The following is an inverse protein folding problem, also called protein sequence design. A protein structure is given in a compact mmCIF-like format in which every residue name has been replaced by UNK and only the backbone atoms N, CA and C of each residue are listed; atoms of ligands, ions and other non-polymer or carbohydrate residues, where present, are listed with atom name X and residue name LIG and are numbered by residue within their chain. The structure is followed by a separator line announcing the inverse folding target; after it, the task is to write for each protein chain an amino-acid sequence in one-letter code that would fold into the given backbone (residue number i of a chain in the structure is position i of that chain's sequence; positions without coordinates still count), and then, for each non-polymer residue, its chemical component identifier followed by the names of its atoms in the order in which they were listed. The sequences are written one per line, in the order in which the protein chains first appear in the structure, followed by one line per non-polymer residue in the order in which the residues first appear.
data_IF_318705503301
#
_entry.id   IF_318705503301
#
_cell.length_a   1.000
_cell.length_b   1.000
_cell.length_c   1.000
_cell.angle_alpha   90.00
_cell.angle_beta   90.00
_cell.angle_gamma   90.00
#
_symmetry.space_group_name_H-M   'P 1'
#
loop_
_entity.id
_entity.type
_entity.pdbx_description
1 polymer ?
#
# COMPACT_ATOMS: atom_id res chain seq x y z
N UNK A 1 14.24 -18.93 19.88
CA UNK A 1 13.52 -17.57 19.56
C UNK A 1 14.54 -16.15 20.22
N UNK A 2 14.37 -15.53 19.39
CA UNK A 2 15.18 -13.90 20.13
C UNK A 2 13.86 -13.13 20.27
N UNK A 3 13.79 -12.15 21.44
CA UNK A 3 13.02 -11.01 21.58
C UNK A 3 13.27 -9.96 20.90
N UNK A 4 12.78 -9.98 19.82
CA UNK A 4 12.98 -8.87 18.74
C UNK A 4 13.44 -7.31 19.01
N UNK A 5 12.79 -7.00 20.39
CA UNK A 5 13.47 -5.66 21.32
C UNK A 5 14.60 -5.79 21.17
N UNK A 6 15.47 -7.10 21.45
CA UNK A 6 16.96 -7.14 21.75
C UNK A 6 17.43 -7.69 20.31
N UNK A 7 17.02 -7.84 18.85
CA UNK A 7 17.92 -7.95 17.41
C UNK A 7 18.01 -6.60 17.10
N UNK A 8 19.09 -6.68 16.77
CA UNK A 8 19.88 -5.33 15.63
C UNK A 8 18.36 -4.19 14.55
N UNK A 9 18.40 -3.44 14.56
CA UNK A 9 17.18 -2.72 13.53
C UNK A 9 17.28 -3.24 12.21
N UNK A 10 16.19 -3.24 11.57
CA UNK A 10 15.86 -3.75 10.28
C UNK A 10 16.49 -2.62 9.59
N UNK A 11 15.38 -1.60 9.92
CA UNK A 11 16.35 -0.28 8.88
C UNK A 11 17.40 0.37 8.92
N UNK A 12 18.04 0.05 9.94
CA UNK A 12 19.72 -0.01 9.95
C UNK A 12 20.63 -0.50 9.30
N UNK A 13 19.65 -2.12 9.17
CA UNK A 13 20.63 -2.82 8.33
C UNK A 13 20.53 -2.31 6.92
N UNK A 14 19.42 -2.00 6.86
CA UNK A 14 19.33 -1.54 5.25
C UNK A 14 19.31 -0.14 4.45
N UNK A 15 19.69 1.05 5.85
CA UNK A 15 19.98 1.99 5.68
C UNK A 15 20.54 3.15 3.96
N UNK A 16 21.21 2.55 3.77
CA UNK A 16 21.95 2.17 2.51
C UNK A 16 21.63 2.13 1.38
N UNK A 17 20.24 1.20 1.45
CA UNK A 17 18.89 0.20 0.14
C UNK A 17 18.09 0.74 -0.24
N UNK A 18 17.31 0.75 0.99
CA UNK A 18 15.79 1.46 1.29
C UNK A 18 15.40 1.38 2.45
N UNK A 19 14.21 2.05 2.37
CA UNK A 19 13.34 2.29 3.85
C UNK A 19 12.71 0.55 4.06
N UNK A 20 12.40 0.49 5.37
CA UNK A 20 12.47 -0.81 5.86
C UNK A 20 10.66 0.19 6.61
N UNK A 21 9.76 -0.40 5.91
CA UNK A 21 8.05 -0.26 6.18
C UNK A 21 7.22 -1.02 7.36
N UNK A 22 6.06 -1.17 7.93
CA UNK A 22 5.26 -1.59 8.05
C UNK A 22 3.96 -1.04 7.96
N UNK A 23 3.08 -1.92 7.67
CA UNK A 23 1.61 -1.70 8.30
C UNK A 23 1.17 -1.16 10.00
N UNK A 24 0.44 -0.66 9.96
CA UNK A 24 0.12 -0.42 11.29
C UNK A 24 -1.54 -0.03 11.75
N UNK A 25 -1.56 -0.40 12.67
CA UNK A 25 -3.37 0.52 12.68
C UNK A 25 -3.43 1.44 14.31
N UNK A 26 -4.27 2.08 14.56
CA UNK A 26 -4.39 2.57 15.83
C UNK A 26 -3.96 2.26 17.04
N UNK A 27 -4.16 1.21 17.21
CA UNK A 27 -4.23 0.34 18.56
C UNK A 27 -2.93 0.11 18.51
N UNK A 28 -1.66 -0.37 17.49
CA UNK A 28 -0.29 -0.29 18.08
C UNK A 28 0.36 0.62 17.98
N UNK A 29 -0.22 2.32 16.93
CA UNK A 29 0.48 3.38 17.43
C UNK A 29 0.28 3.81 19.02
N UNK A 30 -0.37 2.89 19.54
CA UNK A 30 -0.88 3.27 21.34
C UNK A 30 -0.54 2.74 22.30
N UNK A 31 -0.28 0.95 21.81
CA UNK A 31 0.43 -0.09 22.60
C UNK A 31 1.87 0.20 23.01
N UNK A 32 2.57 0.57 24.22
CA UNK A 32 3.71 0.72 24.77
C UNK A 32 4.56 -0.19 23.60
N UNK A 33 4.16 -1.88 23.92
CA UNK A 33 5.02 -2.85 23.06
C UNK A 33 5.00 -2.41 21.57
N UNK A 34 3.86 -1.88 20.98
CA UNK A 34 3.96 -2.29 19.56
C UNK A 34 4.75 -0.88 18.99
N UNK A 35 4.56 0.05 19.62
CA UNK A 35 5.48 1.22 19.65
C UNK A 35 6.60 1.08 19.85
N UNK A 36 7.42 0.43 20.69
CA UNK A 36 9.02 0.08 21.00
C UNK A 36 9.43 -0.63 19.88
N UNK A 37 8.70 -2.02 19.34
CA UNK A 37 9.07 -2.50 18.20
C UNK A 37 8.88 -1.88 17.01
N UNK A 38 8.03 -0.98 16.49
CA UNK A 38 8.10 0.15 15.32
C UNK A 38 9.27 0.94 15.51
N UNK A 39 9.29 1.23 16.15
CA UNK A 39 10.65 2.03 16.59
C UNK A 39 11.68 1.80 16.87
N UNK A 40 12.03 0.51 16.91
CA UNK A 40 12.99 -0.65 16.46
C UNK A 40 13.82 -0.80 15.11
N UNK A 41 12.98 -1.12 14.51
CA UNK A 41 12.68 -1.84 13.07
C UNK A 41 12.30 -1.57 11.92
N UNK A 42 11.65 -0.19 12.20
CA UNK A 42 10.71 0.71 11.30
C UNK A 42 11.05 2.04 11.20
N UNK A 43 10.80 2.41 10.04
CA UNK A 43 11.27 4.10 9.24
C UNK A 43 10.67 4.36 8.27
N UNK A 44 9.51 3.82 7.68
CA UNK A 44 8.30 4.10 7.09
C UNK A 44 7.13 3.25 7.74
N UNK A 45 5.99 3.78 7.72
CA UNK A 45 4.62 3.55 7.85
C UNK A 45 3.63 3.39 7.17
N UNK A 46 2.78 2.05 6.77
CA UNK A 46 1.55 2.84 5.84
C UNK A 46 0.26 2.48 7.04
N UNK A 47 -0.84 3.29 7.39
CA UNK A 47 -2.20 2.82 7.80
C UNK A 47 -2.65 1.51 7.15
N UNK A 48 -3.01 0.37 8.19
CA UNK A 48 -3.48 -0.59 7.73
C UNK A 48 -5.00 -0.07 6.74
N UNK A 49 -5.82 0.54 7.38
CA UNK A 49 -7.25 0.92 7.68
C UNK A 49 -7.56 2.26 7.38
N UNK A 50 -6.82 3.02 8.22
CA UNK A 50 -7.19 4.36 8.63
C UNK A 50 -7.18 5.57 7.66
N UNK A 51 -6.58 5.25 6.62
CA UNK A 51 -6.33 6.43 5.46
C UNK A 51 -6.98 5.78 4.40
N UNK A 52 -8.02 4.54 4.43
CA UNK A 52 -9.07 4.25 3.08
C UNK A 52 -10.18 5.23 2.73
N UNK A 53 -10.44 5.47 1.67
CA UNK A 53 -12.27 6.08 1.89
C UNK A 53 -12.70 5.73 2.60
N UNK A 54 -13.24 4.59 3.01
CA UNK A 54 -13.96 3.94 4.20
C UNK A 54 -13.87 4.34 5.49
N UNK A 55 -12.50 4.84 5.74
CA UNK A 55 -12.27 5.29 7.23
C UNK A 55 -12.34 6.74 7.22
N UNK A 56 -12.15 7.39 6.31
CA UNK A 56 -12.20 8.62 6.14
C UNK A 56 -13.24 9.38 5.69
N UNK A 57 -14.26 9.00 4.69
CA UNK A 57 -15.03 9.56 4.46
C UNK A 57 -16.40 10.09 5.52
N UNK A 58 -17.01 10.63 5.79
CA UNK A 58 -18.15 10.83 6.57
C UNK A 58 -19.55 11.62 5.80
N UNK A 59 -19.99 10.58 6.23
CA UNK A 59 -21.50 10.76 5.75
C UNK A 59 -22.22 11.36 6.36
N UNK A 60 -22.49 11.80 7.63
CA UNK A 60 -23.50 12.34 8.27
C UNK A 60 -22.80 14.17 8.29
N UNK A 61 -21.56 14.35 7.81
CA UNK A 61 -20.96 15.41 7.78
C UNK A 61 -21.34 15.71 6.03
N UNK A 62 -20.76 14.91 4.96
CA UNK A 62 -21.44 15.15 3.81
C UNK A 62 -23.01 15.44 3.57
N UNK A 63 -23.93 15.15 4.20
CA UNK A 63 -25.57 15.22 4.17
C UNK A 63 -25.66 16.77 4.72
N UNK A 64 -24.96 17.03 6.01
CA UNK A 64 -25.22 18.28 6.24
C UNK A 64 -24.86 19.78 5.65
N UNK A 65 -23.23 19.32 4.78
CA UNK A 65 -22.84 20.21 3.28
C UNK A 65 -23.98 20.65 2.15
N UNK A 66 -24.72 19.97 2.08
CA UNK A 66 -25.66 19.95 1.24
C UNK A 66 -25.08 20.47 -0.29
N UNK A 67 -23.88 19.89 -0.49
CA UNK A 67 -23.30 19.73 -1.76
C UNK A 67 -23.28 18.32 -2.27
N UNK A 68 -23.01 18.43 -3.67
CA UNK A 68 -23.54 17.02 -4.29
C UNK A 68 -21.89 16.65 -4.82
N UNK A 69 -21.12 18.01 -4.52
CA UNK A 69 -19.38 17.06 -5.36
C UNK A 69 -18.66 17.26 -4.15
N UNK A 70 -18.90 17.47 -3.23
CA UNK A 70 -17.84 17.52 -2.13
C UNK A 70 -18.14 16.88 -1.02
N UNK A 71 -17.80 15.85 -0.67
CA UNK A 71 -17.99 15.02 0.48
C UNK A 71 -16.87 15.32 1.68
N UNK A 72 -17.49 15.29 3.02
CA UNK A 72 -16.71 15.64 4.13
C UNK A 72 -15.54 14.74 4.19
N UNK A 73 -14.15 14.84 4.65
CA UNK A 73 -13.80 14.11 5.46
C UNK A 73 -13.36 14.19 6.84
N UNK A 74 -13.45 12.94 7.51
CA UNK A 74 -12.95 12.88 9.14
C UNK A 74 -11.29 12.55 9.40
N UNK A 75 -10.76 13.49 9.26
CA UNK A 75 -9.03 12.97 9.75
C UNK A 75 -8.83 13.04 10.92
N UNK A 76 -9.55 12.64 11.87
CA UNK A 76 -9.24 12.18 13.46
C UNK A 76 -8.36 10.92 13.39
N UNK A 77 -8.08 9.70 12.70
CA UNK A 77 -7.69 8.64 12.94
C UNK A 77 -6.63 8.62 11.74
N UNK A 78 -6.69 9.16 11.07
CA UNK A 78 -5.11 9.70 10.47
C UNK A 78 -4.31 10.51 11.25
N UNK A 79 -5.04 11.29 11.14
CA UNK A 79 -4.18 12.45 12.34
C UNK A 79 -2.91 11.80 13.48
N UNK A 80 -3.86 10.67 13.80
CA UNK A 80 -3.84 9.86 15.08
C UNK A 80 -2.74 9.49 14.79
N UNK A 81 -2.45 9.09 13.80
CA UNK A 81 -1.18 7.88 13.06
C UNK A 81 -0.24 8.84 12.52
N UNK A 82 -0.49 10.05 12.12
CA UNK A 82 0.58 10.74 11.66
C UNK A 82 1.32 11.56 12.59
N UNK A 83 0.31 11.89 14.07
CA UNK A 83 0.91 12.40 14.95
C UNK A 83 2.33 11.50 15.27
N UNK A 84 1.92 9.98 15.97
CA UNK A 84 2.88 8.86 16.19
C UNK A 84 3.93 9.06 14.80
N UNK A 85 3.55 8.77 14.01
CA UNK A 85 5.23 8.94 13.00
C UNK A 85 5.68 10.13 13.10
N UNK A 86 5.22 11.13 12.79
CA UNK A 86 5.90 12.52 13.57
C UNK A 86 6.59 12.66 14.46
N UNK A 87 6.45 12.28 15.58
CA UNK A 87 7.05 12.27 16.91
C UNK A 87 8.02 11.27 17.05
N UNK A 88 8.11 10.48 16.50
CA UNK A 88 9.25 8.90 16.36
C UNK A 88 9.73 9.20 14.84
N UNK A 89 10.06 10.31 14.23
CA UNK A 89 10.65 10.58 12.86
C UNK A 89 11.04 9.80 11.92
N UNK A 90 9.60 8.91 11.96
CA UNK A 90 8.63 7.85 10.58
C UNK A 90 8.21 8.34 9.52
N UNK A 91 8.98 8.39 8.38
CA UNK A 91 7.98 8.83 7.44
C UNK A 91 7.03 7.70 6.97
N UNK A 92 5.90 8.58 6.41
CA UNK A 92 4.80 7.41 5.74
C UNK A 92 4.52 7.66 4.40
N UNK A 93 3.80 6.20 3.67
CA UNK A 93 3.07 6.14 3.05
C UNK A 93 1.61 5.95 2.82
N UNK A 94 1.07 7.12 1.95
CA UNK A 94 -0.47 7.08 2.39
C UNK A 94 -1.17 6.44 1.53
N UNK A 95 -1.87 5.45 2.11
CA UNK A 95 -2.73 4.57 1.55
C UNK A 95 -4.48 4.22 1.87
N UNK A 96 -5.05 4.33 0.48
CA UNK A 96 -5.16 4.71 -0.57
C UNK A 96 -6.16 5.90 -1.05
N UNK A 97 -5.62 6.38 -2.29
CA UNK A 97 -6.46 7.47 -2.46
C UNK A 97 -8.17 7.58 -2.34
N UNK A 98 -7.62 5.93 -4.05
CA UNK A 98 -8.79 5.37 -4.62
C UNK A 98 -8.68 3.81 -5.19
N UNK A 99 -9.57 3.38 -4.73
CA UNK A 99 -9.38 1.65 -4.24
C UNK A 99 -11.01 1.04 -4.73
N UNK A 100 -11.35 0.17 -5.66
CA UNK A 100 -12.43 -0.24 -5.59
C UNK A 100 -12.84 -1.06 -4.60
N UNK A 101 -12.32 -1.28 -3.23
CA UNK A 101 -13.04 -1.94 -2.14
C UNK A 101 -12.78 -0.65 -1.39
N UNK A 102 -13.49 -0.89 0.16
CA UNK A 102 -13.76 -0.10 1.12
C UNK A 102 -13.42 1.21 0.60
N UNK A 103 -14.51 1.55 -0.07
CA UNK A 103 -14.90 2.88 -0.57
C UNK A 103 -16.51 2.76 -0.46
N UNK A 104 -17.19 3.65 0.06
CA UNK A 104 -18.33 3.83 0.70
C UNK A 104 -19.44 3.39 -0.25
N UNK A 105 -20.56 2.62 -0.50
CA UNK A 105 -20.93 2.85 -2.08
C UNK A 105 -21.79 4.41 -2.14
N UNK A 106 -22.57 4.64 -1.03
CA UNK A 106 -23.13 5.91 -0.98
C UNK A 106 -22.39 7.50 -1.68
N UNK A 107 -21.14 7.42 -1.87
CA UNK A 107 -20.02 8.02 -2.39
C UNK A 107 -20.34 8.07 -4.15
N UNK A 108 -20.70 6.45 -4.55
CA UNK A 108 -21.17 6.63 -5.87
C UNK A 108 -22.40 6.83 -6.03
N UNK A 109 -23.42 7.02 -5.42
CA UNK A 109 -24.87 7.36 -5.34
C UNK A 109 -24.96 8.41 -5.78
N UNK A 110 -26.27 9.10 -6.62
CA UNK A 110 -26.77 9.72 -7.02
C UNK A 110 -27.03 10.71 -5.48
N UNK A 111 -27.31 11.96 -4.88
CA UNK A 111 -27.77 12.27 -4.11
C UNK A 111 -27.05 11.97 -2.69
N UNK A 112 -26.02 11.46 -2.89
CA UNK A 112 -25.27 10.03 -1.60
C UNK A 112 -26.25 9.33 -1.09
N UNK A 113 -27.35 8.83 -1.91
CA UNK A 113 -28.20 8.07 -1.25
C UNK A 113 -27.26 6.45 -0.68
N UNK A 114 -27.95 6.05 0.56
CA UNK A 114 -27.66 4.82 1.58
C UNK A 114 -28.76 3.66 0.42
N UNK A 115 -30.00 3.84 -0.38
CA UNK A 115 -30.58 3.05 -0.70
C UNK A 115 -29.76 1.49 -1.09
N UNK A 116 -30.40 0.15 -1.30
CA UNK A 116 -29.57 -0.46 -2.53
C UNK A 116 -29.75 -0.59 -3.46
N UNK A 117 -30.93 0.02 -4.24
CA UNK A 117 -31.15 0.25 -5.77
C UNK A 117 -31.00 2.04 -5.52
N UNK A 118 -30.08 2.21 -5.26
CA UNK A 118 -29.52 4.08 -5.69
C UNK A 118 -29.25 3.98 -6.77
N UNK A 119 -30.03 5.02 -7.87
CA UNK A 119 -29.07 5.52 -8.73
C UNK A 119 -27.53 5.92 -8.41
N UNK A 120 -26.94 5.36 -9.81
CA UNK A 120 -25.50 6.15 -9.65
C UNK A 120 -25.30 7.36 -9.89
N UNK A 121 -24.44 8.00 -9.17
CA UNK A 121 -24.01 9.43 -9.82
C UNK A 121 -23.39 9.33 -11.54
N UNK A 122 -23.75 10.43 -12.10
CA UNK A 122 -23.31 11.05 -13.68
C UNK A 122 -21.49 10.27 -13.57
N UNK A 123 -21.34 10.60 -14.61
CA UNK A 123 -19.42 10.13 -15.06
C UNK A 123 -19.30 11.87 -14.19
N UNK A 124 -19.49 13.02 -14.92
CA UNK A 124 -18.57 14.18 -14.41
C UNK A 124 -19.05 14.29 -13.01
N UNK A 125 -20.74 14.00 -12.21
CA UNK A 125 -20.43 13.69 -10.86
C UNK A 125 -19.05 13.15 -9.82
N UNK A 126 -19.06 11.79 -11.00
CA UNK A 126 -17.92 11.01 -9.89
C UNK A 126 -16.72 11.66 -9.88
N UNK A 127 -15.93 12.02 -11.23
CA UNK A 127 -14.90 12.82 -11.87
C UNK A 127 -14.47 13.74 -10.59
N UNK A 128 -15.72 14.95 -10.41
CA UNK A 128 -15.45 16.22 -9.51
C UNK A 128 -15.94 15.95 -8.34
N UNK A 129 -16.34 14.44 -7.97
CA UNK A 129 -16.25 14.12 -6.44
C UNK A 129 -14.57 13.47 -6.04
N UNK A 130 -14.38 12.40 -6.98
CA UNK A 130 -13.09 12.29 -6.81
C UNK A 130 -11.84 12.81 -7.00
N UNK A 131 -11.45 14.75 -7.59
CA UNK A 131 -10.98 15.07 -7.89
C UNK A 131 -11.05 15.76 -6.05
N UNK A 132 -12.08 16.67 -5.88
CA UNK A 132 -12.02 17.32 -4.75
C UNK A 132 -11.80 16.19 -3.05
N UNK A 133 -12.19 15.24 -3.33
CA UNK A 133 -11.54 14.39 -1.96
C UNK A 133 -10.11 14.19 -2.01
N UNK A 134 -9.55 14.10 -3.12
CA UNK A 134 -7.77 13.85 -3.22
C UNK A 134 -7.64 15.20 -2.53
N UNK A 135 -7.91 16.34 -3.62
CA UNK A 135 -7.59 17.74 -3.11
C UNK A 135 -7.60 17.98 -1.40
N UNK A 136 -9.01 17.35 -0.58
CA UNK A 136 -9.08 17.78 0.23
C UNK A 136 -7.78 16.97 1.10
N UNK A 137 -7.99 15.73 0.89
CA UNK A 137 -7.34 14.19 1.79
C UNK A 137 -5.37 15.26 1.41
N UNK A 138 -5.51 15.24 0.57
CA UNK A 138 -4.15 16.04 0.55
C UNK A 138 -3.55 17.23 0.86
N UNK A 139 -4.29 18.65 0.17
CA UNK A 139 -4.06 19.49 0.88
C UNK A 139 -4.36 19.34 3.30
N UNK A 140 -4.79 19.10 3.23
CA UNK A 140 -4.89 18.50 4.81
C UNK A 140 -3.86 17.69 5.78
N UNK A 141 -3.34 16.98 4.92
CA UNK A 141 -2.29 16.06 5.44
C UNK A 141 -0.89 16.72 4.83
N UNK A 142 -0.90 17.56 3.98
CA UNK A 142 0.74 18.47 3.23
C UNK A 142 0.72 20.08 4.09
N UNK A 143 -0.08 20.25 4.47
CA UNK A 143 -0.67 21.61 5.89
C UNK A 143 -0.33 21.14 6.81
N UNK A 144 -0.78 20.41 7.76
CA UNK A 144 -0.92 19.99 9.20
C UNK A 144 0.42 18.70 9.61
N UNK A 145 0.78 18.11 8.31
CA UNK A 145 2.19 17.13 8.69
C UNK A 145 3.25 17.54 7.38
N UNK A 146 3.39 18.71 7.11
CA UNK A 146 4.19 18.96 6.07
C UNK A 146 5.97 17.96 5.74
N UNK A 147 6.12 17.45 5.07
CA UNK A 147 7.21 16.06 4.23
C UNK A 147 7.02 15.10 5.10
N UNK A 148 6.26 14.67 5.70
CA UNK A 148 6.08 13.16 7.06
C UNK A 148 5.64 12.35 5.63
N UNK A 149 4.42 12.48 4.59
CA UNK A 149 4.27 11.33 3.26
C UNK A 149 4.95 12.29 2.40
N UNK A 150 5.59 10.71 2.14
CA UNK A 150 6.88 10.67 0.85
C UNK A 150 6.12 10.25 -0.73
N UNK A 151 5.26 9.47 -0.53
CA UNK A 151 4.74 8.81 -1.29
C UNK A 151 2.82 8.24 -0.86
N UNK A 152 1.87 8.74 -2.45
CA UNK A 152 0.84 7.98 -2.19
C UNK A 152 0.38 7.54 -3.30
N UNK A 153 -0.36 6.47 -2.80
CA UNK A 153 -0.68 5.49 -3.59
C UNK A 153 -2.13 5.95 -3.46
N UNK A 154 -2.11 6.47 -5.02
CA UNK A 154 -3.22 7.32 -5.91
C UNK A 154 -3.91 6.28 -6.44
N UNK A 155 -3.94 5.36 -6.72
CA UNK A 155 -5.14 4.02 -7.16
C UNK A 155 -4.60 2.87 -7.10
N UNK A 156 -4.89 2.27 -6.19
CA UNK A 156 -4.52 1.15 -6.06
C UNK A 156 -6.15 -0.32 -6.85
N UNK A 157 -5.57 -1.27 -7.38
CA UNK A 157 -5.60 -2.81 -7.88
C UNK A 157 -6.67 -2.34 -9.22
N UNK A 158 -6.52 -1.37 -10.25
CA UNK A 158 -7.42 -1.40 -11.19
C UNK A 158 -7.07 -2.32 -11.85
N UNK A 159 -6.13 -3.43 -12.42
CA UNK A 159 -6.04 -4.06 -12.76
C UNK A 159 -6.38 -5.43 -12.61
N UNK A 160 -7.29 -6.01 -13.32
CA UNK A 160 -7.34 -7.54 -13.22
C UNK A 160 -7.69 -8.63 -14.64
N UNK A 161 -6.73 -9.61 -15.04
CA UNK A 161 -6.99 -10.31 -16.18
C UNK A 161 -7.70 -11.08 -16.08
N UNK A 162 -7.86 -11.34 -14.76
CA UNK A 162 -8.95 -12.95 -15.51
C UNK A 162 -10.12 -12.76 -15.42
N UNK A 163 -10.61 -11.09 -15.53
CA UNK A 163 -12.09 -10.46 -16.23
C UNK A 163 -11.93 -10.55 -18.03
N UNK A 164 -11.27 -10.44 -17.86
CA UNK A 164 -10.84 -10.30 -19.72
C UNK A 164 -11.16 -9.30 -20.41
N UNK A 165 -11.63 -8.60 -19.80
CA UNK A 165 -12.25 -6.79 -19.66
C UNK A 165 -10.92 -6.33 -20.75
N UNK A 166 -11.53 -5.16 -21.18
CA UNK A 166 -10.67 -4.01 -22.37
C UNK A 166 -9.60 -3.81 -21.37
N UNK A 167 -8.39 -3.52 -21.96
CA UNK A 167 -7.25 -3.36 -21.07
C UNK A 167 -7.00 -4.11 -20.19
N UNK A 168 -7.44 -5.18 -19.99
CA UNK A 168 -7.73 -5.89 -18.33
C UNK A 168 -7.81 -5.29 -17.29
N UNK A 169 -9.06 -4.46 -17.16
CA UNK A 169 -9.49 -3.37 -16.48
C UNK A 169 -10.47 -4.19 -15.32
N UNK A 170 -10.10 -3.73 -14.11
CA UNK A 170 -11.23 -4.09 -13.42
C UNK A 170 -12.45 -4.33 -13.70
N UNK A 171 -13.54 -4.15 -14.83
CA UNK A 171 -14.85 -3.58 -14.92
C UNK A 171 -15.99 -4.02 -14.36
N UNK A 172 -15.81 -4.69 -13.10
CA UNK A 172 -17.21 -4.86 -12.09
C UNK A 172 -16.82 -3.62 -11.28
N UNK A 173 -15.84 -3.19 -10.83
CA UNK A 173 -15.15 -2.18 -10.24
C UNK A 173 -16.10 -0.47 -9.66
N UNK A 174 -17.13 -0.53 -9.32
CA UNK A 174 -17.85 1.05 -9.10
C UNK A 174 -17.44 2.39 -10.20
N UNK A 175 -16.11 2.36 -9.52
CA UNK A 175 -15.08 3.42 -10.52
C UNK A 175 -15.13 3.14 -12.10
N UNK A 176 -14.87 1.96 -12.49
CA UNK A 176 -15.07 1.67 -14.07
C UNK A 176 -16.37 1.33 -14.27
N UNK A 177 -17.47 0.63 -14.27
CA UNK A 177 -18.85 1.34 -14.46
C UNK A 177 -18.88 2.67 -14.10
N UNK A 178 -18.81 3.32 -13.59
CA UNK A 178 -19.63 5.15 -13.36
C UNK A 178 -17.91 5.84 -14.63
N UNK A 179 -17.33 5.61 -14.65
CA UNK A 179 -15.96 6.65 -15.53
C UNK A 179 -15.06 6.03 -16.17
N UNK A 180 -15.38 4.51 -16.75
CA UNK A 180 -14.17 4.09 -17.39
C UNK A 180 -12.80 4.06 -17.15
N UNK A 181 -11.84 3.96 -17.89
CA UNK A 181 -10.55 3.93 -17.36
C UNK A 181 -10.27 5.84 -16.91
N UNK A 182 -11.17 6.71 -17.32
CA UNK A 182 -10.94 8.40 -17.31
C UNK A 182 -10.70 8.67 -15.33
N UNK A 183 -10.98 7.67 -14.76
CA UNK A 183 -11.10 7.93 -13.19
C UNK A 183 -9.66 7.72 -12.69
N UNK A 184 -8.58 6.76 -13.13
CA UNK A 184 -7.35 6.70 -13.17
C UNK A 184 -6.71 8.30 -13.49
N UNK A 185 -6.80 8.35 -14.76
CA UNK A 185 -6.31 10.37 -15.21
C UNK A 185 -7.03 11.09 -13.92
N UNK A 186 -8.29 11.08 -13.84
CA UNK A 186 -8.49 11.96 -12.71
C UNK A 186 -8.08 12.04 -11.54
N UNK A 187 -7.90 11.09 -10.85
CA UNK A 187 -7.28 10.76 -9.80
C UNK A 187 -5.86 10.93 -10.00
N UNK A 188 -4.68 10.80 -10.90
CA UNK A 188 -3.44 11.14 -11.37
C UNK A 188 -3.25 12.21 -10.99
N UNK A 189 -4.23 13.26 -11.89
CA UNK A 189 -4.09 14.97 -12.25
C UNK A 189 -4.44 15.29 -11.08
N UNK A 190 -5.37 14.51 -10.23
CA UNK A 190 -5.92 15.73 -8.67
C UNK A 190 -4.44 15.47 -7.59
N UNK A 191 -3.95 14.12 -7.94
CA UNK A 191 -3.14 14.08 -6.61
C UNK A 191 -1.98 14.67 -7.16
N UNK A 192 -1.16 14.92 -8.42
CA UNK A 192 -0.50 15.85 -8.95
C UNK A 192 -0.75 17.12 -8.76
N UNK A 193 -1.75 17.82 -8.85
CA UNK A 193 -2.34 19.40 -8.49
C UNK A 193 -2.01 19.26 -7.05
N UNK A 194 -2.42 18.32 -6.12
CA UNK A 194 -2.09 18.59 -4.69
C UNK A 194 -0.57 18.25 -3.85
N UNK A 195 0.47 17.70 -5.03
CA UNK A 195 1.50 16.98 -4.19
C UNK A 195 2.46 18.31 -4.14
N UNK A 196 3.16 17.58 -2.53
CA UNK A 196 3.82 18.83 -2.08
C UNK A 196 5.37 18.33 -2.61
N UNK A 197 6.57 19.26 -2.82
CA UNK A 197 8.05 18.74 -3.26
C UNK A 197 8.59 17.55 -2.84
N UNK A 198 8.82 16.66 -3.25
CA UNK A 198 9.47 15.81 -2.66
C UNK A 198 8.98 14.31 -2.53
N UNK A 199 7.47 14.78 -3.00
CA UNK A 199 6.55 13.41 -2.64
C UNK A 199 6.21 12.78 -4.46
N UNK A 200 5.77 11.23 -3.95
CA UNK A 200 6.32 10.21 -5.46
C UNK A 200 4.13 9.94 -5.03
N UNK A 201 3.57 9.39 -6.91
CA UNK A 201 3.13 9.57 -7.05
C UNK A 201 2.52 8.03 -7.45
N UNK A 202 2.39 6.63 -6.51
CA UNK A 202 2.22 5.28 -6.97
C UNK A 202 1.26 5.12 -7.47
N UNK A 203 1.19 4.02 -8.16
CA UNK A 203 -0.01 3.23 -8.94
C UNK A 203 0.67 1.84 -8.06
N UNK A 204 -0.61 0.97 -7.29
CA UNK A 204 -0.26 -0.08 -6.46
C UNK A 204 -1.05 -1.00 -7.14
N UNK A 205 -0.30 -2.22 -6.85
CA UNK A 205 -1.21 -3.58 -7.39
C UNK A 205 -0.72 -4.44 -6.68
N UNK A 206 -1.66 -6.20 -6.88
CA UNK A 206 -0.99 -6.87 -6.31
C UNK A 206 -0.94 -7.75 -7.66
N UNK A 207 -0.23 -9.34 -7.30
CA UNK A 207 0.11 -10.06 -8.02
C UNK A 207 1.06 -9.81 -9.75
N UNK A 208 1.55 -8.26 -9.64
CA UNK A 208 2.05 -7.37 -10.47
C UNK A 208 3.33 -7.64 -10.76
N UNK A 209 4.08 -9.31 -10.52
CA UNK A 209 5.23 -9.77 -10.91
C UNK A 209 4.52 -11.06 -11.88
N UNK A 210 3.09 -11.44 -12.35
CA UNK A 210 2.79 -12.33 -13.02
C UNK A 210 2.80 -11.47 -14.60
N UNK A 211 3.39 -12.30 -15.00
CA UNK A 211 3.65 -11.89 -16.58
C UNK A 211 2.19 -11.01 -17.29
N UNK A 212 1.17 -11.68 -17.50
CA UNK A 212 -0.24 -10.89 -17.71
C UNK A 212 -0.61 -10.17 -17.35
N UNK A 213 -0.57 -10.09 -15.81
CA UNK A 213 -0.76 -8.55 -15.28
C UNK A 213 0.35 -7.67 -15.12
N UNK A 214 1.90 -7.73 -15.13
CA UNK A 214 2.73 -7.14 -15.25
C UNK A 214 2.58 -5.90 -16.22
N UNK A 215 2.44 -6.75 -17.89
CA UNK A 215 2.80 -6.55 -18.91
C UNK A 215 0.99 -5.35 -19.17
N UNK A 216 0.09 -5.91 -18.71
CA UNK A 216 -1.23 -4.90 -18.44
C UNK A 216 -1.12 -3.72 -17.48
N UNK A 217 -0.60 -3.73 -16.56
CA UNK A 217 0.18 -2.75 -15.68
C UNK A 217 1.01 -1.54 -16.28
N UNK A 218 2.26 -2.37 -17.29
CA UNK A 218 2.80 -1.74 -17.68
C UNK A 218 2.34 -0.97 -18.94
N UNK A 219 1.57 -1.13 -19.77
CA UNK A 219 0.65 -0.81 -20.62
C UNK A 219 -0.23 0.75 -20.15
N UNK A 220 -0.87 0.49 -18.71
CA UNK A 220 -1.60 1.69 -17.77
C UNK A 220 -0.73 2.51 -17.15
N UNK A 221 0.95 2.04 -16.87
CA UNK A 221 1.75 3.05 -16.58
C UNK A 221 2.42 4.01 -18.02
N UNK A 222 2.31 3.47 -18.75
CA UNK A 222 2.80 3.87 -20.36
C UNK A 222 1.97 5.30 -20.60
N UNK A 223 0.67 4.73 -20.19
CA UNK A 223 -0.11 5.62 -20.69
C UNK A 223 -0.63 6.99 -19.34
N UNK A 224 -0.65 6.59 -18.39
CA UNK A 224 -0.21 7.70 -17.57
C UNK A 224 1.22 8.62 -17.44
N UNK A 225 2.18 8.00 -17.68
CA UNK A 225 3.10 9.16 -18.63
C UNK A 225 3.04 10.06 -19.38
N UNK A 226 2.29 9.45 -19.86
CA UNK A 226 2.19 10.50 -21.04
C UNK A 226 1.51 12.08 -20.80
N UNK A 227 1.21 12.06 -19.76
CA UNK A 227 1.06 13.23 -19.12
C UNK A 227 1.82 13.44 -17.53
N UNK A 228 2.65 12.53 -17.35
CA UNK A 228 3.70 12.66 -16.33
C UNK A 228 2.77 12.89 -14.96
N UNK A 229 1.93 11.96 -14.92
CA UNK A 229 1.02 11.49 -13.63
C UNK A 229 1.48 10.63 -12.50
N UNK A 230 2.31 9.38 -13.35
CA UNK A 230 3.00 8.31 -12.20
C UNK A 230 4.65 8.48 -12.22
N UNK A 231 4.97 8.13 -10.88
CA UNK A 231 6.25 8.38 -10.59
C UNK A 231 6.73 6.84 -10.04
N UNK A 232 6.19 6.11 -9.28
CA UNK A 232 6.24 5.18 -8.72
C UNK A 232 5.50 3.85 -9.04
N UNK A 233 6.14 2.66 -9.31
CA UNK A 233 5.35 1.14 -9.36
C UNK A 233 5.37 0.59 -7.80
N UNK A 234 4.16 0.39 -6.72
CA UNK A 234 4.21 0.02 -6.13
C UNK A 234 3.81 -1.47 -6.32
N UNK A 235 4.65 -2.52 -5.97
CA UNK A 235 4.31 -4.00 -6.04
C UNK A 235 4.14 -4.69 -4.27
N UNK A 236 2.93 -4.66 -4.44
CA UNK A 236 2.26 -5.18 -3.03
C UNK A 236 3.05 -6.32 -2.28
N UNK A 237 3.49 -7.22 -3.18
CA UNK A 237 4.13 -8.20 -2.47
C UNK A 237 3.18 -9.69 -1.54
N UNK A 238 1.91 -9.71 -1.63
CA UNK A 238 1.15 -10.45 -1.14
C UNK A 238 1.63 -12.14 -2.11
N UNK A 239 2.23 -12.98 -0.78
CA UNK A 239 2.91 -13.80 -1.64
C UNK A 239 2.12 -15.55 -0.67
N UNK A 240 2.23 -16.47 -1.82
CA UNK A 240 1.96 -18.05 -1.30
C UNK A 240 3.00 -18.18 -0.99
N UNK A 241 3.83 -19.58 -0.07
CA UNK A 241 5.24 -19.33 -0.01
C UNK A 241 5.05 -20.26 -1.29
N UNK A 242 4.20 -20.93 -1.46
CA UNK A 242 4.16 -22.50 -2.47
C UNK A 242 4.15 -21.62 -4.01
N UNK A 243 4.12 -20.76 -3.98
CA UNK A 243 3.65 -19.91 -5.64
C UNK A 243 4.64 -18.57 -5.75
N UNK A 244 5.55 -18.05 -4.47
CA UNK A 244 6.26 -17.08 -5.00
C UNK A 244 7.69 -17.72 -5.37
N UNK A 245 7.59 -16.79 -6.60
CA UNK A 245 8.73 -16.73 -7.54
C UNK A 245 9.60 -15.91 -7.53
N UNK A 246 10.85 -15.66 -7.22
CA UNK A 246 11.32 -14.73 -6.83
C UNK A 246 12.40 -14.19 -7.93
N UNK A 247 12.46 -15.19 -9.31
CA UNK A 247 13.01 -14.58 -10.31
C UNK A 247 11.82 -13.99 -11.48
N UNK A 248 10.78 -13.88 -11.37
CA UNK A 248 9.43 -13.36 -11.67
C UNK A 248 9.57 -12.35 -11.49
N UNK A 249 9.83 -12.22 -9.95
CA UNK A 249 9.75 -10.75 -9.40
C UNK A 249 10.95 -9.52 -9.45
N UNK A 250 12.21 -10.29 -9.95
CA UNK A 250 13.22 -9.45 -10.24
C UNK A 250 12.94 -8.87 -11.67
N UNK A 251 12.09 -9.82 -12.50
CA UNK A 251 12.03 -9.24 -13.87
C UNK A 251 11.23 -8.69 -14.09
N UNK A 252 9.66 -8.51 -13.46
CA UNK A 252 8.63 -7.22 -13.04
C UNK A 252 9.53 -6.25 -12.54
N UNK A 253 10.27 -6.54 -11.83
CA UNK A 253 10.50 -4.88 -11.03
C UNK A 253 11.97 -4.10 -12.33
N UNK A 254 12.56 -5.24 -12.95
CA UNK A 254 13.23 -4.38 -13.90
C UNK A 254 12.56 -3.94 -14.92
N UNK A 255 11.21 -4.39 -15.41
CA UNK A 255 10.53 -4.03 -16.32
C UNK A 255 9.66 -2.80 -15.69
N UNK A 256 9.25 -2.52 -15.01
CA UNK A 256 8.97 -1.44 -14.23
C UNK A 256 10.16 -0.32 -14.07
N UNK A 257 11.15 -0.70 -13.77
CA UNK A 257 12.08 0.35 -13.91
C UNK A 257 12.74 0.62 -14.56
N UNK A 258 13.01 -0.04 -15.97
CA UNK A 258 12.64 0.12 -17.60
C UNK A 258 11.94 1.53 -17.98
N UNK A 259 10.82 1.54 -17.52
CA UNK A 259 10.33 2.26 -17.72
C UNK A 259 10.04 4.08 -16.94
N UNK A 260 11.71 4.39 -15.86
CA UNK A 260 12.23 5.25 -15.53
C UNK A 260 11.15 5.23 -13.88
N UNK A 261 10.82 4.27 -13.77
CA UNK A 261 9.57 4.45 -12.50
C UNK A 261 10.90 3.81 -11.11
N UNK A 262 10.41 4.52 -9.64
CA UNK A 262 10.89 4.17 -8.56
C UNK A 262 9.93 2.89 -8.21
N UNK A 263 10.45 1.70 -7.86
CA UNK A 263 9.81 0.55 -7.27
C UNK A 263 10.15 0.38 -5.84
N UNK A 264 8.67 0.36 -5.21
CA UNK A 264 8.23 -0.13 -3.84
C UNK A 264 7.76 -1.56 -3.77
N UNK A 265 7.81 -2.28 -2.60
CA UNK A 265 7.02 -3.22 -2.23
C UNK A 265 6.11 -2.65 -1.23
N UNK A 266 5.06 -2.73 -1.43
CA UNK A 266 4.36 -2.10 -0.47
C UNK A 266 3.76 -2.67 0.94
N UNK A 267 3.25 -4.09 0.43
CA UNK A 267 2.53 -5.34 1.62
C UNK A 267 3.02 -6.53 1.30
N UNK A 268 4.08 -6.20 1.84
CA UNK A 268 4.94 -7.65 2.00
C UNK A 268 4.56 -8.32 2.81
N UNK A 269 4.54 -9.81 2.72
CA UNK A 269 3.89 -11.20 3.67
C UNK A 269 3.62 -11.83 2.82
N UNK A 270 3.81 -13.01 3.39
CA UNK A 270 4.33 -15.00 2.73
C UNK A 270 3.55 -16.13 3.13
N UNK A 271 2.50 -15.96 2.85
CA UNK A 271 1.44 -16.78 3.77
C UNK A 271 1.78 -18.22 3.54
N UNK A 272 1.90 -18.58 4.65
CA UNK A 272 2.92 -19.87 5.55
C UNK A 272 1.80 -20.34 6.50
N UNK A 273 0.97 -21.49 6.39
CA UNK A 273 -0.08 -22.12 7.17
C UNK A 273 0.29 -22.83 8.53
N UNK A 274 2.18 -22.92 9.19
CA UNK A 274 2.20 -23.55 9.38
C UNK A 274 3.82 -23.33 10.25
N UNK A 275 4.01 -23.35 11.29
CA UNK A 275 4.72 -22.71 12.28
C UNK A 275 5.96 -24.24 12.54
N UNK A 276 5.86 -24.91 11.52
CA UNK A 276 6.88 -26.22 12.31
C UNK A 276 8.39 -26.08 11.48
N UNK A 277 8.95 -26.61 11.18
CA UNK A 277 11.01 -26.13 11.19
C UNK A 277 11.10 -26.78 10.04
N UNK A 278 10.30 -27.14 9.06
CA UNK A 278 10.06 -27.12 7.40
C UNK A 278 9.45 -26.04 7.11
N UNK A 279 8.29 -25.54 7.01
CA UNK A 279 7.66 -24.52 6.99
C UNK A 279 8.68 -23.24 7.11
N UNK A 280 9.16 -22.99 8.53
CA UNK A 280 10.04 -22.07 9.37
C UNK A 280 11.54 -21.43 8.35
N UNK A 281 12.06 -23.01 7.98
CA UNK A 281 13.28 -22.70 7.04
C UNK A 281 12.83 -22.17 5.01
N UNK A 282 11.72 -22.86 4.72
CA UNK A 282 11.38 -22.69 3.56
C UNK A 282 10.70 -20.84 3.41
N UNK A 283 9.94 -20.37 4.45
CA UNK A 283 10.13 -19.25 4.61
C UNK A 283 11.01 -18.32 4.75
N UNK A 284 11.93 -18.71 5.24
CA UNK A 284 13.28 -18.21 5.73
C UNK A 284 14.30 -17.78 4.78
N UNK A 285 14.04 -18.91 3.83
CA UNK A 285 15.19 -19.25 2.49
C UNK A 285 14.16 -18.23 1.51
N UNK A 286 13.11 -17.97 1.32
CA UNK A 286 12.31 -17.48 0.28
C UNK A 286 12.44 -15.72 0.94
N UNK A 287 12.30 -15.31 2.36
CA UNK A 287 12.27 -13.98 2.80
C UNK A 287 14.33 -13.23 2.62
N UNK A 288 15.07 -14.74 2.63
CA UNK A 288 16.75 -14.33 2.27
C UNK A 288 16.57 -14.14 0.93
N UNK A 289 15.95 -14.90 0.42
CA UNK A 289 16.21 -14.52 -1.28
C UNK A 289 15.75 -13.06 -1.73
N UNK A 290 14.50 -13.02 -1.42
CA UNK A 290 13.85 -12.22 -1.98
C UNK A 290 14.58 -10.44 -1.46
N UNK A 291 15.40 -10.63 -0.37
CA UNK A 291 15.64 -9.24 0.53
C UNK A 291 17.25 -9.08 -0.85
N UNK A 292 17.94 -10.53 -0.46
CA UNK A 292 19.14 -10.51 -1.69
C UNK A 292 19.39 -10.22 -2.67
N UNK A 293 17.57 -10.33 -3.55
CA UNK A 293 17.29 -9.44 -4.98
C UNK A 293 17.17 -8.45 -5.14
N UNK A 294 16.10 -7.92 -3.87
CA UNK A 294 16.02 -6.61 -3.64
C UNK A 294 17.28 -5.37 -3.70
N UNK A 295 18.62 -6.26 -2.81
CA UNK A 295 19.53 -5.40 -2.54
C UNK A 295 20.50 -5.25 -3.77
N UNK A 296 20.95 -6.43 -4.10
CA UNK A 296 21.44 -6.47 -5.70
C UNK A 296 20.78 -5.64 -6.79
N UNK A 297 19.34 -5.02 -6.86
CA UNK A 297 18.53 -4.61 -7.99
C UNK A 297 18.56 -3.32 -7.34
N UNK A 298 19.18 -3.12 -6.37
CA UNK A 298 19.40 -1.69 -5.74
C UNK A 298 21.06 -1.07 -5.83
N UNK A 299 21.71 -2.21 -5.95
CA UNK A 299 23.46 -1.91 -6.06
C UNK A 299 23.63 -1.99 -7.52
N UNK A 300 22.69 -2.53 -8.70
CA UNK A 300 22.99 -2.29 -9.98
C UNK A 300 22.06 -0.88 -10.30
N UNK A 301 21.56 -0.30 -9.18
CA UNK A 301 20.97 0.96 -10.07
C UNK A 301 19.76 1.67 -10.24
N UNK A 302 18.80 0.44 -9.74
CA UNK A 302 17.25 0.23 -9.27
C UNK A 302 16.79 1.08 -8.52
N UNK A 303 16.15 2.06 -8.54
CA UNK A 303 15.45 2.96 -7.68
C UNK A 303 14.42 1.87 -6.87
N UNK A 304 14.96 1.22 -6.01
CA UNK A 304 14.28 0.34 -5.01
C UNK A 304 13.98 1.68 -3.77
N UNK A 305 12.92 1.95 -3.44
CA UNK A 305 12.69 3.05 -2.60
C UNK A 305 12.27 2.60 -1.34
N UNK A 306 11.30 1.87 -0.80
CA UNK A 306 10.66 1.21 0.38
C UNK A 306 10.27 -0.63 -0.15
N UNK A 307 10.49 -1.18 1.30
CA UNK A 307 9.86 -2.48 1.35
C UNK A 307 9.20 -2.51 2.64
N UNK A 308 7.52 -2.29 2.66
CA UNK A 308 6.82 -2.55 3.72
C UNK A 308 6.74 -3.67 3.76
N UNK A 309 6.59 -4.27 4.89
CA UNK A 309 5.77 -5.74 5.60
C UNK A 309 4.16 -5.27 6.04
N UNK A 310 3.17 -5.74 5.51
CA UNK A 310 1.95 -5.94 5.93
C UNK A 310 1.87 -6.56 7.29
N UNK A 311 2.18 -5.94 8.40
CA UNK A 311 1.87 -5.97 9.79
C UNK A 311 3.03 -5.66 10.40
N UNK A 312 3.15 -5.84 11.67
CA UNK A 312 4.48 -5.70 12.83
C UNK A 312 4.58 -7.38 13.39
N UNK A 313 3.68 -8.24 13.06
CA UNK A 313 3.52 -9.54 13.75
C UNK A 313 2.75 -10.18 12.84
N UNK A 314 3.09 -11.65 13.13
CA UNK A 314 2.17 -12.50 12.61
C UNK A 314 0.62 -12.74 13.54
N UNK A 315 0.86 -12.04 14.73
CA UNK A 315 -0.78 -12.17 15.26
C UNK A 315 -1.60 -10.36 14.52
N UNK A 316 -0.91 -9.58 14.08
CA UNK A 316 -1.23 -8.65 13.21
C UNK A 316 -2.04 -9.22 11.94
N UNK A 317 -1.69 -9.86 11.52
CA UNK A 317 -1.80 -10.38 10.02
C UNK A 317 -3.31 -10.60 9.47
N UNK A 318 -3.74 -9.51 8.71
CA UNK A 318 -5.06 -9.88 7.94
C UNK A 318 -5.27 -11.25 7.29
N UNK A 319 -4.20 -12.03 7.05
CA UNK A 319 -4.37 -13.26 6.14
C UNK A 319 -4.90 -14.11 6.87
N UNK A 320 -4.71 -14.42 8.03
CA UNK A 320 -5.30 -15.43 8.98
C UNK A 320 -6.86 -15.30 8.92
N UNK A 321 -7.44 -13.88 8.93
CA UNK A 321 -9.12 -13.84 8.39
C UNK A 321 -9.37 -14.18 7.51
N UNK A 322 -8.49 -13.60 6.19
CA UNK A 322 -9.12 -13.85 4.70
C UNK A 322 -8.66 -15.19 4.58
N UNK A 323 -7.64 -16.12 4.81
CA UNK A 323 -7.83 -17.31 4.54
C UNK A 323 -8.75 -18.37 5.64
N UNK A 324 -9.04 -18.18 6.58
CA UNK A 324 -9.90 -18.48 7.25
C UNK A 324 -8.85 -19.79 7.92
N UNK A 325 -7.70 -19.40 8.39
CA UNK A 325 -6.75 -20.15 8.93
C UNK A 325 -6.03 -19.38 9.69
N UNK A 326 -4.84 -19.66 10.45
CA UNK A 326 -3.52 -19.78 11.38
C UNK A 326 -2.49 -19.39 9.93
N UNK A 327 -2.17 -17.92 10.16
CA UNK A 327 -1.14 -17.20 9.37
C UNK A 327 0.07 -16.80 9.88
N UNK A 328 1.18 -17.27 9.50
CA UNK A 328 2.59 -17.03 9.86
C UNK A 328 3.35 -16.49 8.97
N UNK A 329 2.65 -14.92 8.48
CA UNK A 329 3.54 -14.61 7.51
C UNK A 329 4.68 -13.27 8.16
N UNK A 330 4.98 -12.88 8.69
CA UNK A 330 5.90 -12.15 9.12
C UNK A 330 6.76 -12.69 9.30
N UNK A 331 8.20 -11.49 9.55
CA UNK A 331 9.47 -11.65 10.27
C UNK A 331 9.30 -12.01 12.30
N UNK A 332 8.21 -11.43 12.69
CA UNK A 332 8.13 -11.59 13.89
C UNK A 332 6.80 -12.40 14.48
N UNK A 333 6.99 -13.46 15.32
CA UNK A 333 5.68 -14.56 15.92
C UNK A 333 5.27 -13.88 16.53
N UNK A 334 3.86 -14.17 16.86
CA UNK A 334 2.92 -14.02 18.07
C UNK A 334 2.99 -13.40 19.00
N UNK A 335 4.38 -13.61 19.64
CA UNK A 335 4.85 -13.59 20.83
C UNK A 335 5.79 -12.39 20.88
N UNK A 336 6.18 -11.94 19.49
CA UNK A 336 7.21 -10.79 19.15
C UNK A 336 8.75 -11.19 19.61
N UNK A 337 8.94 -12.39 19.14
CA UNK A 337 10.16 -13.28 19.30
C UNK A 337 10.78 -13.65 17.62
N UNK A 338 11.44 -12.84 17.38
CA UNK A 338 12.32 -12.92 16.10
C UNK A 338 12.32 -14.50 15.30
N UNK A 339 11.84 -14.94 14.49
CA UNK A 339 12.09 -16.10 13.45
C UNK A 339 12.32 -15.70 12.88
N UNK A 340 12.95 -17.25 11.58
CA UNK A 340 14.38 -17.68 11.29
C UNK A 340 14.41 -16.62 9.94
N UNK A 341 13.40 -16.37 9.43
CA UNK A 341 12.90 -15.40 8.29
C UNK A 341 13.68 -13.62 8.55
N UNK A 342 13.65 -13.71 10.25
CA UNK A 342 14.04 -12.26 10.64
C UNK A 342 15.87 -12.45 9.97
N UNK A 343 16.31 -13.35 10.59
CA UNK A 343 17.49 -13.72 10.23
C UNK A 343 18.03 -14.03 9.13
N UNK A 344 17.28 -14.48 8.34
CA UNK A 344 17.74 -14.25 7.20
C UNK A 344 17.80 -13.25 6.22
N UNK A 345 16.62 -12.09 6.62
CA UNK A 345 16.63 -10.87 6.28
C UNK A 345 17.73 -9.87 7.08
N UNK A 346 18.33 -10.29 8.01
CA UNK A 346 19.08 -9.80 9.04
C UNK A 346 20.44 -10.22 7.89
N UNK A 347 20.91 -11.24 7.30
CA UNK A 347 21.56 -12.24 5.91
C UNK A 347 22.58 -11.34 5.29
N UNK A 348 21.23 -11.17 4.24
CA UNK A 348 21.08 -10.72 2.96
C UNK A 348 21.74 -9.17 3.14
N UNK A 349 21.14 -8.46 4.27
CA UNK A 349 21.77 -7.12 4.66
C UNK A 349 23.50 -6.99 4.53
N UNK A 350 24.18 -7.86 4.56
CA UNK A 350 25.39 -8.10 4.41
C UNK A 350 25.86 -8.14 3.28
#
# INVERSE_FOLDING_TARGET
MKDALQCPSLFKAYEKHFRIGAAVNSFMAFDPAYRALIRRHYNSLTADNQMKPESVLDYAATLAKSDLLHAAVDFTRVDALMYFARDNGIAMRYHTLAWHNQTPRWFFAKNWSTAEDAEPASKETMLARLENYILDVMTHVNEKFPGLVYTWDVVNEAIEPELKAPGLYRAWSPWFKTCGEDFLFAAFRAARKGQAPGQTLCYNDYNAFEPVKRDAIIDLLKKLQTENLVDTMGMQGHYVMDWMNVPLCEEAARAYAALGLKIQVTELDIHCNSDDEAHSRKLAQLYGDYFAMLKKLKEEGIDIEAVTFWGVTDQDSWLTGFRKETSYPLLFDRAKQAKDAYDAVMKAAK
#
